data_IF_676539613336
#
_entry.id   IF_676539613336
#
_cell.length_a   1.000
_cell.length_b   1.000
_cell.length_c   1.000
_cell.angle_alpha   90.00
_cell.angle_beta   90.00
_cell.angle_gamma   90.00
#
_symmetry.space_group_name_H-M   'P 1'
#
loop_
_entity.id
_entity.type
_entity.pdbx_description
1 polymer ?
#
# COMPACT_ATOMS: atom_id res chain seq x y z
N UNK A 1 20.12 0.03 -25.19
CA UNK A 1 19.58 -0.80 -24.13
C UNK A 1 18.78 0.04 -22.95
N UNK A 2 17.50 -0.40 -22.48
CA UNK A 2 17.28 0.00 -21.40
C UNK A 2 17.72 -0.79 -20.00
N UNK A 3 18.57 -0.46 -19.90
CA UNK A 3 19.92 -0.84 -18.52
C UNK A 3 18.90 -0.34 -17.15
N UNK A 4 18.56 -1.50 -16.42
CA UNK A 4 17.89 -1.56 -15.27
C UNK A 4 16.19 -1.31 -15.17
N UNK A 5 15.83 -2.17 -15.88
CA UNK A 5 13.90 -1.66 -15.38
C UNK A 5 13.65 -2.59 -14.03
N UNK A 6 13.39 -2.05 -13.12
CA UNK A 6 13.48 -2.15 -11.65
C UNK A 6 12.17 -3.24 -11.47
N UNK A 7 11.29 -3.09 -12.15
CA UNK A 7 9.78 -4.00 -12.13
C UNK A 7 9.81 -5.12 -12.57
N UNK A 8 10.62 -5.96 -12.91
CA UNK A 8 10.97 -7.47 -13.56
C UNK A 8 9.99 -7.19 -14.80
N UNK A 9 8.87 -7.99 -15.17
CA UNK A 9 7.93 -8.69 -15.92
C UNK A 9 6.84 -7.64 -16.09
N UNK A 10 6.89 -6.31 -14.77
CA UNK A 10 5.49 -5.37 -15.38
C UNK A 10 5.50 -4.15 -16.82
N UNK A 11 5.22 -4.38 -17.52
CA UNK A 11 4.57 -3.68 -18.91
C UNK A 11 4.86 -2.22 -18.69
N UNK A 12 5.89 -1.89 -19.26
CA UNK A 12 5.44 0.24 -19.25
C UNK A 12 4.44 0.78 -19.90
N UNK A 13 3.99 1.22 -19.34
CA UNK A 13 2.59 1.90 -19.68
C UNK A 13 1.41 1.19 -20.14
N UNK A 14 1.48 0.35 -19.29
CA UNK A 14 0.51 -0.25 -19.31
C UNK A 14 -0.52 0.00 -18.38
N UNK A 15 -0.50 0.68 -16.98
CA UNK A 15 -1.32 0.79 -16.37
C UNK A 15 -2.37 1.45 -16.15
N UNK A 16 -3.56 1.23 -16.17
CA UNK A 16 -5.01 2.33 -15.77
C UNK A 16 -4.83 2.89 -14.28
N UNK A 17 -4.32 1.65 -13.22
CA UNK A 17 -4.08 2.21 -11.86
C UNK A 17 -3.25 1.33 -10.97
N UNK A 18 -2.42 2.18 -10.11
CA UNK A 18 -1.46 1.61 -9.56
C UNK A 18 -1.46 1.60 -8.32
N UNK A 19 -1.40 0.12 -7.29
CA UNK A 19 -1.78 0.28 -5.78
C UNK A 19 -0.25 0.07 -5.01
N UNK A 20 -0.17 1.31 -4.46
CA UNK A 20 1.42 0.84 -3.96
C UNK A 20 1.86 0.89 -2.10
N UNK A 21 2.13 0.17 -1.72
CA UNK A 21 2.46 -0.08 0.06
C UNK A 21 4.09 -0.16 -0.10
N UNK A 22 4.90 1.25 -0.09
CA UNK A 22 6.29 1.32 0.10
C UNK A 22 6.51 0.80 1.48
N UNK A 23 7.82 0.01 1.80
CA UNK A 23 8.19 -0.47 3.20
C UNK A 23 8.78 1.05 3.26
N UNK A 24 8.08 1.44 4.30
CA UNK A 24 8.36 2.97 4.89
C UNK A 24 9.60 2.78 5.91
N UNK A 25 10.73 3.40 6.15
CA UNK A 25 11.67 3.20 7.29
C UNK A 25 10.86 4.16 8.52
N UNK A 26 11.17 3.27 9.74
CA UNK A 26 10.80 4.40 10.50
C UNK A 26 11.87 5.16 11.72
N UNK A 27 11.97 6.21 11.73
CA UNK A 27 12.97 6.75 12.82
C UNK A 27 12.55 6.65 14.46
N UNK A 28 12.89 5.40 14.57
CA UNK A 28 12.28 4.82 16.39
C UNK A 28 13.07 6.07 17.30
N UNK A 29 12.29 6.32 18.40
CA UNK A 29 13.49 7.12 19.49
C UNK A 29 13.65 6.71 20.33
N UNK A 30 13.46 4.89 20.17
CA UNK A 30 14.30 4.70 21.77
C UNK A 30 14.88 2.65 21.19
N UNK A 31 15.41 2.30 21.83
CA UNK A 31 15.94 1.08 21.26
C UNK A 31 14.67 -0.14 21.60
N UNK A 32 14.19 -0.25 22.19
CA UNK A 32 13.28 -0.82 22.72
C UNK A 32 11.45 -0.73 21.71
N UNK A 33 12.18 0.55 21.03
CA UNK A 33 10.61 0.98 19.75
C UNK A 33 11.32 0.01 18.60
N UNK A 34 12.53 0.00 18.09
CA UNK A 34 13.00 -0.98 17.21
C UNK A 34 12.73 -3.01 17.57
N UNK A 35 12.60 -3.06 18.46
CA UNK A 35 12.57 -4.54 18.45
C UNK A 35 10.85 -4.90 17.95
N UNK A 36 10.15 -3.37 17.84
CA UNK A 36 8.26 -3.74 17.43
C UNK A 36 8.72 -2.91 16.41
N UNK A 37 9.49 -2.40 15.39
CA UNK A 37 9.32 -1.51 14.55
C UNK A 37 9.57 -2.85 13.02
N UNK A 38 8.77 -2.48 12.12
CA UNK A 38 8.82 -2.98 10.64
C UNK A 38 10.07 -3.34 10.30
N UNK A 39 11.45 -2.93 10.54
CA UNK A 39 12.89 -2.94 10.05
C UNK A 39 13.27 -4.40 10.95
N UNK A 40 12.41 -4.73 11.80
CA UNK A 40 12.93 -5.92 12.44
C UNK A 40 12.12 -7.41 11.78
N UNK A 41 11.46 -6.98 10.85
CA UNK A 41 10.95 -7.89 10.77
C UNK A 41 11.11 -8.24 8.70
N UNK A 42 11.38 -6.79 8.13
CA UNK A 42 11.40 -6.79 6.37
C UNK A 42 12.55 -5.71 6.20
N UNK A 43 12.88 -5.84 5.39
CA UNK A 43 13.92 -4.89 4.62
C UNK A 43 13.56 -3.86 4.49
N UNK A 44 13.20 -2.49 4.88
CA UNK A 44 12.85 -1.06 4.65
C UNK A 44 13.68 -0.42 3.30
N UNK A 45 13.20 0.68 3.04
CA UNK A 45 13.81 1.40 1.67
C UNK A 45 13.72 2.58 2.34
N UNK A 46 15.37 3.45 2.00
CA UNK A 46 15.27 4.81 1.87
C UNK A 46 14.00 5.65 1.29
N UNK A 47 13.70 6.87 2.19
CA UNK A 47 13.21 7.26 1.29
C UNK A 47 13.74 8.08 -0.43
N UNK A 48 14.83 7.85 -0.32
CA UNK A 48 15.42 8.40 -1.74
C UNK A 48 15.26 7.02 -2.63
N UNK A 49 15.58 6.01 -2.36
CA UNK A 49 15.63 4.89 -3.18
C UNK A 49 13.65 4.79 -3.18
N UNK A 50 12.83 4.70 -2.38
CA UNK A 50 11.49 4.92 -3.13
C UNK A 50 10.97 6.00 -3.87
N UNK A 51 11.46 7.09 -3.85
CA UNK A 51 11.38 8.44 -4.66
C UNK A 51 11.98 8.18 -6.13
N UNK A 52 13.59 7.04 -6.35
CA UNK A 52 14.15 6.99 -7.10
C UNK A 52 13.46 5.74 -8.53
N UNK A 53 12.23 4.94 -8.00
CA UNK A 53 11.72 4.06 -8.62
C UNK A 53 10.78 4.98 -9.56
N UNK A 54 11.16 4.45 -10.75
CA UNK A 54 10.42 5.21 -12.57
C UNK A 54 8.80 4.77 -12.57
N UNK A 55 8.08 4.99 -11.01
CA UNK A 55 6.64 4.30 -11.11
C UNK A 55 5.95 5.26 -12.22
N UNK A 56 5.93 6.69 -12.65
CA UNK A 56 5.05 7.15 -13.63
C UNK A 56 5.47 6.41 -14.92
N UNK A 57 6.72 5.57 -15.27
CA UNK A 57 7.15 4.62 -16.51
C UNK A 57 6.27 3.43 -16.75
N UNK A 58 5.55 2.98 -15.54
CA UNK A 58 4.35 1.61 -15.55
C UNK A 58 2.95 2.17 -16.11
N UNK A 59 2.51 3.73 -15.69
CA UNK A 59 1.82 4.52 -15.94
C UNK A 59 1.28 4.73 -17.38
N UNK A 60 0.07 3.81 -17.66
CA UNK A 60 -0.92 4.63 -19.12
C UNK A 60 -0.90 6.09 -18.80
N UNK A 61 -1.77 6.20 -20.17
CA UNK A 61 -1.91 8.23 -20.44
C UNK A 61 -2.95 8.52 -19.32
N UNK A 62 -4.08 7.35 -19.05
CA UNK A 62 -4.90 7.82 -17.93
C UNK A 62 -4.71 6.94 -16.48
N UNK A 63 -3.78 7.31 -15.08
CA UNK A 63 -3.69 6.15 -14.10
C UNK A 63 -4.05 6.99 -12.99
N UNK A 64 -4.51 6.34 -11.76
CA UNK A 64 -4.97 6.76 -10.53
C UNK A 64 -3.68 5.71 -9.84
N UNK A 65 -3.04 6.63 -9.15
CA UNK A 65 -1.78 5.45 -7.87
C UNK A 65 -3.16 5.94 -6.84
N UNK A 66 -3.12 4.53 -5.70
CA UNK A 66 -3.24 4.58 -4.76
C UNK A 66 -2.51 4.40 -3.70
N UNK A 67 -1.73 4.76 -2.81
CA UNK A 67 -0.35 4.99 -2.08
C UNK A 67 -1.06 5.03 -0.24
N UNK A 68 -0.65 3.81 -0.15
CA UNK A 68 -0.70 3.54 1.63
C UNK A 68 0.33 4.17 2.11
N UNK A 69 0.00 4.72 3.38
CA UNK A 69 1.13 5.65 4.17
C UNK A 69 0.81 5.49 5.64
N UNK A 70 1.51 5.61 6.69
CA UNK A 70 1.41 5.99 7.91
C UNK A 70 1.04 7.65 8.29
N UNK A 71 0.00 8.15 9.01
CA UNK A 71 -0.10 9.03 9.56
C UNK A 71 1.34 9.86 9.80
N UNK A 72 2.59 9.36 10.37
CA UNK A 72 3.84 9.92 10.49
C UNK A 72 4.47 10.12 9.19
N UNK A 73 4.23 9.43 8.27
CA UNK A 73 4.89 9.21 6.85
C UNK A 73 4.00 10.13 5.90
N UNK A 74 3.07 10.97 6.30
CA UNK A 74 2.07 11.50 5.16
C UNK A 74 2.70 12.41 4.35
N UNK A 75 3.69 13.49 4.60
CA UNK A 75 4.58 14.28 3.96
C UNK A 75 5.34 13.53 3.16
N UNK A 76 5.70 12.63 3.75
CA UNK A 76 6.98 12.13 2.88
C UNK A 76 5.86 11.44 1.60
N UNK A 77 4.86 10.41 1.74
CA UNK A 77 4.02 10.11 0.84
C UNK A 77 3.91 10.90 -0.36
N UNK A 78 3.52 12.20 0.33
CA UNK A 78 2.84 13.27 -1.23
C UNK A 78 4.17 13.73 -1.35
N UNK A 79 5.33 13.72 -0.93
CA UNK A 79 6.83 13.90 -2.10
C UNK A 79 6.99 12.74 -2.81
N UNK A 80 6.84 11.57 -2.18
CA UNK A 80 7.39 10.08 -3.10
C UNK A 80 5.98 10.08 -4.23
N UNK A 81 4.85 10.48 -4.23
CA UNK A 81 3.86 10.70 -5.16
C UNK A 81 4.02 11.86 -6.04
N UNK A 82 4.81 12.89 -5.56
CA UNK A 82 5.06 13.80 -6.64
C UNK A 82 6.32 13.33 -7.27
N UNK A 83 7.23 13.19 -6.84
CA UNK A 83 8.62 12.23 -7.53
C UNK A 83 8.18 11.17 -7.79
N UNK A 84 6.70 10.61 -8.56
CA UNK A 84 6.19 9.51 -9.22
C UNK A 84 5.53 10.22 -10.23
N UNK A 85 5.35 11.64 -10.22
CA UNK A 85 4.74 11.99 -11.53
C UNK A 85 3.18 12.38 -11.06
N UNK A 86 2.79 11.95 -9.77
CA UNK A 86 1.50 11.72 -9.86
C UNK A 86 0.79 13.15 -9.22
N UNK A 87 -0.42 13.79 -9.67
CA UNK A 87 -0.30 14.96 -9.05
C UNK A 87 -1.63 14.61 -8.14
N UNK A 88 -1.56 14.86 -6.25
CA UNK A 88 -2.57 14.35 -5.37
C UNK A 88 -3.55 15.15 -5.93
N UNK A 89 -4.86 13.52 -5.30
CA UNK A 89 -6.44 14.12 -5.88
C UNK A 89 -7.31 14.52 -5.07
N UNK A 90 -7.33 13.40 -4.14
CA UNK A 90 -8.04 13.16 -2.56
C UNK A 90 -7.08 11.75 -1.73
N UNK A 91 -7.71 11.49 -0.87
CA UNK A 91 -7.08 10.50 -0.09
C UNK A 91 -8.31 9.65 0.69
N UNK A 92 -8.04 8.43 1.53
CA UNK A 92 -9.14 7.76 2.14
C UNK A 92 -8.01 7.04 3.58
N UNK A 93 -8.78 6.22 4.15
CA UNK A 93 -8.31 5.51 5.43
C UNK A 93 -8.99 4.30 4.86
N UNK A 94 -8.34 3.17 5.82
CA UNK A 94 -8.73 1.90 6.27
C UNK A 94 -8.88 2.34 7.60
N UNK A 95 -10.19 1.98 8.29
CA UNK A 95 -10.92 1.74 9.80
C UNK A 95 -10.07 0.81 10.30
N UNK A 96 -9.01 0.30 10.92
CA UNK A 96 -8.76 -0.83 11.64
C UNK A 96 -10.00 -1.46 12.50
N UNK A 97 -10.48 -2.75 12.11
CA UNK A 97 -11.47 -3.27 13.01
C UNK A 97 -10.76 -4.60 13.86
N UNK A 98 -10.98 -5.28 15.04
CA UNK A 98 -10.46 -5.98 15.78
C UNK A 98 -11.33 -6.87 15.11
N UNK A 99 -11.49 -8.49 15.51
CA UNK A 99 -12.16 -10.30 15.23
C UNK A 99 -13.49 -9.64 15.19
N UNK A 100 -13.96 -9.03 16.84
CA UNK A 100 -15.00 -8.80 17.66
C UNK A 100 -15.59 -6.89 16.76
N UNK A 101 -15.26 -6.62 15.65
CA UNK A 101 -15.45 -5.64 15.20
C UNK A 101 -15.17 -4.19 15.95
N UNK A 102 -15.02 -3.90 17.10
CA UNK A 102 -14.51 -3.13 17.33
C UNK A 102 -13.18 -2.29 17.29
N UNK A 103 -12.97 -1.13 17.21
CA UNK A 103 -12.44 -0.32 16.52
C UNK A 103 -10.48 -0.61 17.21
N UNK A 104 -10.02 -0.87 16.20
CA UNK A 104 -8.09 -1.47 16.49
C UNK A 104 -7.73 -0.33 17.57
N UNK A 105 -6.77 -0.67 18.63
CA UNK A 105 -6.05 -0.09 19.49
C UNK A 105 -4.54 0.22 19.39
N UNK A 106 -4.57 0.66 18.15
CA UNK A 106 -2.62 0.46 17.72
C UNK A 106 -2.02 1.15 18.78
N UNK A 107 -0.48 1.15 18.37
CA UNK A 107 0.37 2.18 18.84
C UNK A 107 0.28 3.45 18.03
N UNK A 108 1.00 4.40 19.08
CA UNK A 108 0.72 5.98 18.73
C UNK A 108 1.20 7.11 19.97
N UNK A 109 1.83 7.94 19.37
CA UNK A 109 2.58 8.98 20.51
C UNK A 109 1.25 9.91 21.22
N UNK A 110 0.67 10.37 20.52
CA UNK A 110 -0.71 11.05 21.16
C UNK A 110 -1.90 10.64 20.86
N UNK A 111 -1.94 9.91 19.67
CA UNK A 111 -3.45 9.53 19.78
C UNK A 111 -2.79 7.95 19.13
N UNK A 112 -3.96 6.82 19.70
CA UNK A 112 -3.43 5.79 19.83
C UNK A 112 -4.15 5.07 17.93
N UNK A 113 -3.37 4.67 17.03
CA UNK A 113 -3.62 4.92 16.14
C UNK A 113 -4.49 3.28 15.66
N UNK A 114 -5.81 4.10 15.06
CA UNK A 114 -7.06 2.91 14.60
C UNK A 114 -7.15 3.05 13.17
N UNK A 115 -6.13 3.98 12.49
CA UNK A 115 -6.56 3.67 11.16
C UNK A 115 -5.38 3.85 10.85
N UNK A 116 -5.56 3.58 9.60
CA UNK A 116 -4.22 3.72 7.94
C UNK A 116 -4.92 4.61 7.13
N UNK A 117 -4.00 5.38 6.27
CA UNK A 117 -4.35 6.42 5.39
C UNK A 117 -3.99 6.07 4.14
N UNK A 118 -4.60 6.35 3.05
CA UNK A 118 -4.35 6.22 1.68
C UNK A 118 -4.36 7.25 1.26
N UNK A 119 -3.13 7.54 -0.69
CA UNK A 119 -3.60 8.96 -0.80
C UNK A 119 -4.24 8.15 -2.13
N UNK A 120 -4.67 9.35 -2.82
CA UNK A 120 -5.19 8.72 -4.38
C UNK A 120 -4.35 10.12 -5.05
N UNK A 121 -3.46 9.63 -6.31
CA UNK A 121 -3.16 10.67 -7.22
C UNK A 121 -3.40 10.33 -8.56
N UNK A 122 -3.12 11.23 -9.34
CA UNK A 122 -3.56 10.77 -11.01
C UNK A 122 -1.86 11.33 -12.07
N UNK A 123 -2.14 10.69 -13.10
CA UNK A 123 -1.70 11.39 -14.54
C UNK A 123 -2.66 11.13 -15.23
N UNK A 124 -2.70 11.93 -16.28
CA UNK A 124 -3.71 12.30 -17.02
C UNK A 124 -5.39 12.46 -16.26
N UNK A 125 -6.11 12.16 -17.18
CA UNK A 125 -7.41 12.44 -16.81
C UNK A 125 -8.64 11.56 -16.60
N UNK A 126 -8.05 10.05 -15.62
CA UNK A 126 -8.41 8.95 -15.77
C UNK A 126 -10.21 8.96 -15.25
N UNK A 127 -10.62 8.09 -15.90
CA UNK A 127 -12.58 8.19 -15.66
C UNK A 127 -12.33 6.86 -14.46
N UNK A 128 -14.15 7.17 -13.87
CA UNK A 128 -14.01 6.56 -12.81
C UNK A 128 -15.39 6.12 -13.09
N UNK A 129 -16.07 4.93 -13.14
CA UNK A 129 -17.40 4.33 -13.42
C UNK A 129 -17.99 3.81 -12.03
N UNK A 130 -17.53 4.62 -10.84
CA UNK A 130 -18.81 4.78 -9.46
C UNK A 130 -18.21 6.22 -9.07
N UNK A 131 -19.24 6.56 -8.77
CA UNK A 131 -18.97 7.81 -8.00
C UNK A 131 -19.64 7.73 -6.85
N UNK A 132 -20.09 6.60 -6.35
CA UNK A 132 -20.78 6.09 -4.58
C UNK A 132 -19.58 5.84 -3.77
N UNK A 133 -18.67 5.41 -4.31
CA UNK A 133 -17.45 4.38 -3.15
C UNK A 133 -17.23 5.64 -2.24
N UNK A 134 -16.35 5.32 -1.25
CA UNK A 134 -16.67 5.86 0.13
C UNK A 134 -14.66 6.01 0.39
N UNK A 135 -14.52 7.13 0.75
CA UNK A 135 -13.04 7.20 0.83
C UNK A 135 -12.55 6.60 2.33
N UNK A 136 -13.31 5.26 2.84
CA UNK A 136 -13.38 4.79 4.34
C UNK A 136 -13.58 3.15 4.25
N UNK A 137 -12.16 2.60 4.55
CA UNK A 137 -12.05 0.98 4.19
C UNK A 137 -12.26 0.39 5.58
N UNK A 138 -13.79 0.01 5.93
CA UNK A 138 -13.83 -0.78 6.91
C UNK A 138 -13.43 -2.34 7.06
N UNK A 139 -12.34 -2.57 7.56
CA UNK A 139 -11.78 -4.27 7.52
C UNK A 139 -11.36 -4.21 8.56
N UNK A 140 -11.24 -6.23 9.00
CA UNK A 140 -10.46 -6.54 10.66
C UNK A 140 -9.08 -6.48 10.34
N UNK A 141 -8.40 -5.91 11.07
CA UNK A 141 -7.22 -5.94 10.79
C UNK A 141 -6.33 -7.18 11.86
N UNK A 142 -5.69 -7.55 11.18
CA UNK A 142 -4.95 -8.85 12.11
C UNK A 142 -4.36 -8.26 12.97
N UNK A 143 -4.12 -7.82 14.11
CA UNK A 143 -3.95 -7.41 15.27
C UNK A 143 -3.72 -8.94 16.62
N UNK A 144 -2.46 -9.31 16.59
CA UNK A 144 -2.13 -10.27 17.72
C UNK A 144 -2.94 -9.94 18.84
N UNK A 145 -3.62 -10.72 19.39
CA UNK A 145 -4.48 -10.78 20.68
C UNK A 145 -3.43 -11.32 22.19
N UNK A 146 -2.10 -11.52 21.71
CA UNK A 146 -1.05 -12.09 22.56
C UNK A 146 0.12 -12.04 22.55
N UNK A 147 1.12 -11.82 23.57
CA UNK A 147 2.90 -12.08 22.98
C UNK A 147 3.17 -12.61 22.04
N UNK A 148 2.78 -13.57 22.31
CA UNK A 148 3.53 -14.74 21.27
C UNK A 148 2.89 -14.55 19.71
N UNK A 149 1.92 -14.05 19.57
CA UNK A 149 1.48 -13.55 17.68
C UNK A 149 2.23 -12.53 17.25
N UNK A 150 3.24 -12.10 18.19
CA UNK A 150 4.51 -10.87 17.64
C UNK A 150 5.13 -11.84 16.18
N UNK A 151 5.00 -12.83 16.06
CA UNK A 151 5.47 -13.65 15.08
C UNK A 151 4.74 -14.22 13.54
N UNK A 152 3.27 -13.39 13.67
CA UNK A 152 2.55 -13.23 12.40
C UNK A 152 2.23 -11.58 11.83
N UNK A 153 2.58 -11.56 10.47
CA UNK A 153 2.41 -10.79 9.73
C UNK A 153 1.70 -9.18 10.10
N UNK A 154 2.39 -8.77 10.78
CA UNK A 154 1.76 -6.90 10.93
C UNK A 154 2.38 -6.44 9.52
N UNK A 155 1.43 -6.69 8.35
CA UNK A 155 1.42 -5.82 6.93
C UNK A 155 0.47 -5.71 6.32
N UNK A 156 -0.11 -7.10 6.31
CA UNK A 156 -0.89 -7.35 4.97
C UNK A 156 -2.22 -6.19 4.88
N UNK A 157 -2.52 -5.48 3.96
CA UNK A 157 -3.38 -4.77 3.35
C UNK A 157 -4.82 -4.87 3.38
N UNK A 158 -6.01 -4.86 3.63
CA UNK A 158 -7.34 -5.14 3.26
C UNK A 158 -7.56 -5.26 1.76
N UNK A 159 -7.86 -6.60 1.64
CA UNK A 159 -8.44 -6.68 0.45
C UNK A 159 -9.53 -6.03 -0.33
N UNK A 160 -10.74 -5.28 0.62
CA UNK A 160 -11.37 -4.33 0.54
C UNK A 160 -10.66 -3.36 -0.63
N UNK A 161 -9.46 -2.85 -0.44
CA UNK A 161 -8.54 -1.86 -1.10
C UNK A 161 -8.52 -2.49 -2.47
N UNK A 162 -8.37 -3.43 -3.07
CA UNK A 162 -8.56 -4.26 -4.53
C UNK A 162 -9.95 -4.53 -5.22
N UNK A 163 -10.78 -4.52 -4.41
CA UNK A 163 -12.17 -4.84 -4.88
C UNK A 163 -12.58 -3.63 -5.30
N UNK A 164 -12.27 -2.13 -4.10
CA UNK A 164 -12.25 -0.74 -4.27
C UNK A 164 -12.10 -0.37 -5.64
N UNK A 165 -10.52 -0.75 -6.10
CA UNK A 165 -10.19 -0.65 -7.09
C UNK A 165 -11.09 -0.72 -8.50
N UNK A 166 -11.08 -1.89 -8.02
CA UNK A 166 -12.03 -3.21 -9.34
C UNK A 166 -13.06 -2.49 -9.49
N UNK A 167 -14.02 -1.45 -8.78
CA UNK A 167 -15.25 -1.29 -8.40
C UNK A 167 -15.18 0.15 -9.27
N UNK A 168 -14.00 0.86 -9.31
CA UNK A 168 -13.76 1.94 -9.90
C UNK A 168 -13.40 1.56 -11.17
N UNK A 169 -12.51 1.05 -11.47
CA UNK A 169 -12.05 1.14 -12.88
C UNK A 169 -11.59 0.07 -13.20
N UNK A 170 -13.00 -0.48 -13.31
CA UNK A 170 -13.05 -2.55 -14.36
C UNK A 170 -12.62 -2.50 -15.07
N UNK A 171 -12.10 -1.82 -15.95
CA UNK A 171 -11.49 -2.12 -17.36
C UNK A 171 -10.25 -1.36 -17.97
N UNK A 172 -9.25 -1.27 -16.59
CA UNK A 172 -8.27 -1.50 -16.56
C UNK A 172 -7.42 -2.07 -16.18
N UNK A 173 -5.99 -2.58 -16.96
CA UNK A 173 -4.59 -2.78 -16.11
C UNK A 173 -4.75 -2.45 -14.39
N UNK A 174 -4.26 -3.45 -13.77
CA UNK A 174 -3.40 -2.56 -12.76
C UNK A 174 -2.11 -3.44 -12.22
N UNK A 175 -1.47 -2.87 -11.13
CA UNK A 175 -0.40 -3.12 -11.30
C UNK A 175 0.00 -2.79 -9.41
N UNK A 176 0.32 -3.82 -8.96
CA UNK A 176 0.60 -3.30 -7.15
C UNK A 176 2.02 -3.73 -6.83
N UNK A 177 2.75 -2.82 -6.49
CA UNK A 177 3.84 -2.76 -6.32
C UNK A 177 4.09 -2.77 -4.65
N UNK A 178 5.15 -3.48 -4.67
CA UNK A 178 5.30 -4.18 -3.32
C UNK A 178 4.54 -5.08 -2.25
N UNK A 179 4.41 -5.62 -3.79
CA UNK A 179 2.90 -6.71 -3.41
C UNK A 179 3.40 -7.70 -2.53
N UNK A 180 2.85 -8.90 -1.44
CA UNK A 180 2.90 -10.00 -0.57
C UNK A 180 2.22 -11.18 -1.06
N UNK A 181 1.45 -10.85 -2.12
CA UNK A 181 0.63 -11.69 -2.31
C UNK A 181 -0.32 -11.07 -4.12
N UNK A 182 0.00 -12.57 -4.73
CA UNK A 182 -0.70 -12.85 -5.76
C UNK A 182 -1.96 -11.63 -5.92
N UNK A 183 -2.20 -10.94 -6.78
CA UNK A 183 -3.46 -10.13 -7.34
C UNK A 183 -4.61 -10.95 -8.62
N UNK A 184 -4.83 -12.03 -8.30
CA UNK A 184 -5.86 -12.45 -9.57
C UNK A 184 -6.15 -12.00 -10.49
N UNK A 185 -5.70 -12.36 -11.94
CA UNK A 185 -6.38 -10.94 -13.00
C UNK A 185 -5.35 -9.71 -13.29
N UNK A 186 -4.02 -9.88 -12.54
CA UNK A 186 -3.32 -8.16 -11.89
C UNK A 186 -2.19 -8.64 -11.86
N UNK A 187 -1.30 -8.05 -12.67
CA UNK A 187 0.53 -7.84 -12.14
C UNK A 187 0.91 -7.54 -10.96
N UNK A 188 1.90 -7.89 -10.37
CA UNK A 188 1.93 -7.58 -8.75
C UNK A 188 3.36 -7.85 -9.08
N UNK A 189 4.52 -6.85 -7.80
CA UNK A 189 5.69 -6.74 -7.95
C UNK A 189 6.31 -6.30 -6.52
N UNK A 190 6.97 -7.13 -6.43
CA UNK A 190 7.48 -7.01 -4.78
C UNK A 190 8.56 -8.61 -4.51
N UNK A 191 9.07 -8.76 -2.61
CA UNK A 191 10.24 -9.18 -2.70
C UNK A 191 9.57 -10.41 -1.76
N UNK A 192 8.35 -10.74 -2.07
CA UNK A 192 7.73 -11.47 -1.56
C UNK A 192 5.96 -11.73 -2.03
N UNK A 193 6.41 -11.91 -3.69
CA UNK A 193 4.27 -12.35 -4.28
C UNK A 193 4.08 -12.61 -4.04
N UNK A 194 4.93 -14.85 -3.13
CA UNK A 194 4.12 -16.04 -2.69
C UNK A 194 4.23 -16.22 -1.47
N UNK A 195 4.08 -15.05 -0.66
CA UNK A 195 4.30 -15.10 0.86
C UNK A 195 2.78 -15.66 1.24
N UNK A 196 2.13 -15.52 0.89
CA UNK A 196 0.37 -15.58 1.25
C UNK A 196 -0.20 -16.31 0.41
N UNK A 197 0.33 -17.51 -0.62
CA UNK A 197 -0.52 -17.89 -1.67
C UNK A 197 -0.69 -19.13 -1.21
N UNK A 198 -1.87 -19.47 -2.12
CA UNK A 198 -2.84 -20.76 -1.43
C UNK A 198 -3.05 -22.00 -0.38
N UNK A 199 -1.94 -21.87 0.20
CA UNK A 199 -1.49 -22.66 1.45
C UNK A 199 -2.49 -22.25 2.76
N UNK A 200 -3.09 -20.88 2.84
CA UNK A 200 -3.86 -20.99 4.00
C UNK A 200 -5.49 -20.93 3.78
N UNK A 201 -5.89 -21.78 3.08
CA UNK A 201 -7.75 -22.76 2.48
C UNK A 201 -8.00 -23.71 2.93
N UNK A 202 -6.97 -24.14 3.95
CA UNK A 202 -7.34 -25.28 4.24
C UNK A 202 -7.54 -25.62 6.11
#
# INVERSE_FOLDING_TARGET
>A
MISDWPFADLTPLKYGAILADPPWAYAMRSEKGYAKSPESHYPTMSPEAIKSLPVADLAGPDCYLFLWSTWPHLPLALDVMKSWGFRYVTGGAWIKRTSNWKLAFGTGYVLRSATEPFLVGSIGCPEIASRSERNAILAVADIPNSIDALRREHSRKPVEMRDLINRLLPRHHFAELFAREAWQGHDVWGNQPDRFGEADNA
#
